data_IF_360358614507
#
_entry.id   IF_360358614507
#
_cell.length_a   1.000
_cell.length_b   1.000
_cell.length_c   1.000
_cell.angle_alpha   90.00
_cell.angle_beta   90.00
_cell.angle_gamma   90.00
#
_symmetry.space_group_name_H-M   'P 1'
#
loop_
_entity.id
_entity.type
_entity.pdbx_description
1 polymer ?
2 non-polymer ?
3 non-polymer ?
4 water ?
#
# COMPACT_ATOMS: atom_id res chain seq x y z
N UNK A 2 -2.21 -16.88 5.45
CA UNK A 2 -2.67 -15.53 4.96
C UNK A 2 -2.06 -14.46 5.84
N UNK A 3 -1.94 -13.23 5.30
CA UNK A 3 -1.41 -12.12 6.08
C UNK A 3 -2.19 -11.82 7.37
N UNK A 4 -1.48 -11.46 8.42
CA UNK A 4 -2.09 -10.96 9.66
C UNK A 4 -2.71 -9.58 9.45
N UNK A 5 -2.12 -8.81 8.54
CA UNK A 5 -2.65 -7.51 8.15
C UNK A 5 -2.15 -7.14 6.75
N UNK A 6 -3.05 -6.60 5.95
CA UNK A 6 -2.71 -6.05 4.66
C UNK A 6 -2.78 -4.52 4.77
N UNK A 7 -1.68 -3.85 4.46
CA UNK A 7 -1.61 -2.40 4.47
C UNK A 7 -1.92 -1.80 3.10
N UNK A 8 -2.88 -0.88 3.07
CA UNK A 8 -3.18 -0.13 1.84
C UNK A 8 -3.12 1.36 2.13
N UNK A 9 -2.56 2.10 1.19
CA UNK A 9 -2.58 3.54 1.24
C UNK A 9 -1.78 4.15 0.11
N UNK A 10 -2.02 5.43 -0.12
CA UNK A 10 -1.29 6.19 -1.11
C UNK A 10 0.19 6.14 -0.83
N UNK A 11 1.01 6.43 -1.86
CA UNK A 11 2.40 6.66 -1.58
C UNK A 11 2.55 7.75 -0.49
N UNK A 12 3.48 7.54 0.42
CA UNK A 12 3.72 8.48 1.49
C UNK A 12 2.79 8.31 2.68
N UNK A 13 1.89 7.34 2.62
CA UNK A 13 0.93 7.14 3.71
C UNK A 13 1.55 6.36 4.87
N UNK A 14 2.70 5.73 4.64
CA UNK A 14 3.47 5.07 5.73
C UNK A 14 3.60 3.56 5.63
N UNK A 15 3.25 3.00 4.49
CA UNK A 15 3.23 1.54 4.33
C UNK A 15 4.54 0.83 4.75
N UNK A 16 5.68 1.31 4.28
CA UNK A 16 6.97 0.64 4.53
C UNK A 16 7.41 0.82 5.98
N UNK A 17 7.17 2.00 6.53
CA UNK A 17 7.48 2.33 7.92
C UNK A 17 6.65 1.50 8.90
N UNK A 18 5.34 1.70 8.81
CA UNK A 18 4.35 0.98 9.58
C UNK A 18 4.48 -0.53 9.39
N UNK A 19 4.68 -0.97 8.15
CA UNK A 19 4.88 -2.38 7.84
C UNK A 19 6.04 -3.01 8.58
N UNK A 20 7.21 -2.36 8.54
CA UNK A 20 8.39 -2.79 9.27
C UNK A 20 8.11 -2.88 10.77
N UNK A 21 7.56 -1.81 11.33
CA UNK A 21 7.22 -1.75 12.77
C UNK A 21 6.11 -2.68 13.23
N UNK A 22 5.07 -2.81 12.41
CA UNK A 22 3.97 -3.71 12.73
C UNK A 22 4.44 -5.16 12.62
N UNK A 23 5.19 -5.45 11.56
CA UNK A 23 5.73 -6.77 11.38
C UNK A 23 6.54 -7.16 12.64
N UNK A 24 7.50 -6.32 13.01
CA UNK A 24 8.33 -6.57 14.21
C UNK A 24 7.50 -6.86 15.46
N UNK A 25 6.53 -5.98 15.75
CA UNK A 25 5.63 -6.10 16.88
C UNK A 25 4.79 -7.38 16.92
N UNK A 26 4.50 -7.96 15.74
CA UNK A 26 3.67 -9.16 15.64
C UNK A 26 4.50 -10.39 15.51
N UNK A 27 5.82 -10.20 15.46
CA UNK A 27 6.75 -11.31 15.37
C UNK A 27 6.78 -12.00 14.02
N UNK A 28 6.52 -11.26 12.93
CA UNK A 28 6.37 -11.83 11.58
C UNK A 28 7.19 -11.13 10.48
N UNK A 29 7.19 -11.68 9.28
CA UNK A 29 7.92 -11.08 8.15
C UNK A 29 7.09 -10.02 7.41
N UNK A 30 7.76 -8.99 6.89
CA UNK A 30 7.14 -8.02 5.98
C UNK A 30 7.36 -8.38 4.48
N UNK A 31 6.28 -8.42 3.69
CA UNK A 31 6.39 -8.52 2.23
C UNK A 31 5.72 -7.31 1.59
N UNK A 32 6.45 -6.62 0.72
CA UNK A 32 5.93 -5.51 -0.07
C UNK A 32 5.73 -6.02 -1.51
N UNK A 33 4.51 -5.88 -2.04
CA UNK A 33 4.18 -6.46 -3.33
C UNK A 33 5.00 -5.89 -4.48
N UNK A 34 5.44 -4.64 -4.35
CA UNK A 34 6.36 -4.02 -5.32
C UNK A 34 7.70 -4.76 -5.37
N UNK A 35 8.20 -5.17 -4.21
CA UNK A 35 9.48 -5.87 -4.16
C UNK A 35 9.34 -7.25 -4.76
N UNK A 36 8.22 -7.93 -4.50
CA UNK A 36 7.96 -9.25 -5.11
C UNK A 36 7.79 -9.16 -6.63
N UNK A 37 7.20 -8.07 -7.10
CA UNK A 37 7.12 -7.84 -8.55
C UNK A 37 8.52 -7.70 -9.15
N UNK A 38 9.35 -6.88 -8.52
CA UNK A 38 10.71 -6.71 -8.98
C UNK A 38 11.48 -8.04 -8.96
N UNK A 39 11.29 -8.80 -7.88
CA UNK A 39 11.94 -10.10 -7.68
C UNK A 39 11.51 -11.03 -8.80
N UNK A 40 10.22 -11.13 -9.04
CA UNK A 40 9.74 -12.12 -9.97
C UNK A 40 10.05 -11.78 -11.43
N UNK A 41 9.97 -10.50 -11.79
CA UNK A 41 10.11 -10.09 -13.20
C UNK A 41 11.57 -9.89 -13.56
N UNK A 42 12.39 -9.62 -12.55
CA UNK A 42 13.77 -9.22 -12.75
C UNK A 42 13.92 -7.80 -13.26
N UNK A 43 12.84 -7.02 -13.14
CA UNK A 43 12.76 -5.67 -13.70
C UNK A 43 12.29 -4.62 -12.69
N UNK A 44 12.77 -3.39 -12.89
CA UNK A 44 12.36 -2.27 -12.06
C UNK A 44 10.90 -1.91 -12.36
N UNK A 45 10.19 -1.42 -11.34
CA UNK A 45 8.80 -0.96 -11.47
C UNK A 45 8.72 0.15 -12.52
N UNK A 46 9.70 1.05 -12.45
CA UNK A 46 9.82 2.15 -13.40
C UNK A 46 9.96 1.68 -14.84
N UNK A 47 10.81 0.67 -15.08
CA UNK A 47 10.91 0.14 -16.46
C UNK A 47 9.64 -0.52 -16.95
N UNK A 48 8.91 -1.23 -16.09
CA UNK A 48 7.66 -1.84 -16.56
C UNK A 48 6.71 -0.73 -17.00
N UNK A 49 6.57 0.30 -16.20
CA UNK A 49 5.73 1.44 -16.58
C UNK A 49 6.20 2.10 -17.87
N UNK A 50 7.49 2.40 -17.94
CA UNK A 50 8.06 3.17 -19.05
C UNK A 50 7.94 2.42 -20.36
N UNK A 51 8.29 1.14 -20.32
CA UNK A 51 8.34 0.35 -21.54
C UNK A 51 7.02 -0.38 -21.79
N UNK A 52 6.53 -1.14 -20.82
CA UNK A 52 5.32 -1.95 -21.04
C UNK A 52 4.00 -1.23 -20.81
N UNK A 53 4.00 -0.16 -20.02
CA UNK A 53 2.78 0.54 -19.69
C UNK A 53 2.09 0.09 -18.40
N UNK A 54 1.31 1.02 -17.83
CA UNK A 54 0.59 0.82 -16.56
C UNK A 54 -0.29 -0.41 -16.53
N UNK A 55 -1.00 -0.69 -17.62
CA UNK A 55 -1.99 -1.76 -17.55
C UNK A 55 -1.33 -3.14 -17.43
N UNK A 56 -0.22 -3.36 -18.13
CA UNK A 56 0.47 -4.63 -17.99
C UNK A 56 1.02 -4.71 -16.58
N UNK A 57 1.49 -3.57 -16.08
CA UNK A 57 1.93 -3.51 -14.70
C UNK A 57 0.84 -3.99 -13.73
N UNK A 58 -0.39 -3.51 -13.93
CA UNK A 58 -1.47 -3.79 -12.98
C UNK A 58 -1.82 -5.28 -13.00
N UNK A 59 -1.79 -5.89 -14.18
CA UNK A 59 -2.08 -7.32 -14.26
C UNK A 59 -1.02 -8.15 -13.56
N UNK A 60 0.25 -7.78 -13.74
CA UNK A 60 1.37 -8.44 -13.03
C UNK A 60 1.18 -8.26 -11.53
N UNK A 61 0.86 -7.01 -11.16
CA UNK A 61 0.69 -6.63 -9.78
C UNK A 61 -0.44 -7.44 -9.14
N UNK A 62 -1.53 -7.62 -9.89
CA UNK A 62 -2.69 -8.32 -9.41
C UNK A 62 -2.36 -9.78 -9.15
N UNK A 63 -1.59 -10.38 -10.07
CA UNK A 63 -1.18 -11.76 -9.91
C UNK A 63 -0.32 -11.87 -8.67
N UNK A 64 0.62 -10.94 -8.50
CA UNK A 64 1.50 -11.01 -7.35
C UNK A 64 0.75 -10.79 -6.04
N UNK A 65 -0.18 -9.84 -6.02
CA UNK A 65 -1.04 -9.60 -4.84
C UNK A 65 -1.80 -10.84 -4.43
N UNK A 66 -2.43 -11.48 -5.40
CA UNK A 66 -3.22 -12.70 -5.16
C UNK A 66 -2.39 -13.85 -4.60
N UNK A 67 -1.19 -14.05 -5.15
CA UNK A 67 -0.32 -15.10 -4.65
C UNK A 67 0.09 -14.81 -3.22
N UNK A 68 0.53 -13.57 -3.00
CA UNK A 68 0.95 -13.10 -1.67
C UNK A 68 -0.16 -13.22 -0.60
N UNK A 69 -1.41 -12.95 -0.98
CA UNK A 69 -2.54 -13.16 -0.09
C UNK A 69 -2.71 -14.61 0.34
N UNK A 70 -2.24 -15.53 -0.50
CA UNK A 70 -2.34 -16.96 -0.24
C UNK A 70 -1.08 -17.52 0.46
N UNK A 71 0.11 -17.06 0.07
CA UNK A 71 1.38 -17.62 0.57
C UNK A 71 2.05 -16.88 1.74
N UNK A 72 1.73 -15.59 1.93
CA UNK A 72 2.48 -14.79 2.91
C UNK A 72 1.71 -14.80 4.22
N UNK A 73 2.42 -15.14 5.31
CA UNK A 73 1.79 -15.29 6.63
C UNK A 73 2.05 -14.11 7.53
N UNK A 74 2.67 -13.05 7.01
CA UNK A 74 3.02 -11.89 7.85
C UNK A 74 2.20 -10.65 7.56
N UNK A 75 2.88 -9.51 7.57
CA UNK A 75 2.30 -8.24 7.18
C UNK A 75 2.65 -8.04 5.71
N UNK A 76 1.62 -7.82 4.91
CA UNK A 76 1.74 -7.63 3.47
C UNK A 76 1.42 -6.18 3.20
N UNK A 77 2.27 -5.46 2.46
CA UNK A 77 1.93 -4.09 2.05
C UNK A 77 1.72 -4.08 0.56
N UNK A 78 0.67 -3.39 0.11
CA UNK A 78 0.37 -3.32 -1.30
C UNK A 78 0.83 -1.98 -1.87
N UNK A 79 1.25 -1.99 -3.13
CA UNK A 79 1.64 -0.77 -3.83
C UNK A 79 0.40 0.10 -3.93
N UNK A 80 0.59 1.42 -4.00
CA UNK A 80 -0.49 2.38 -3.85
C UNK A 80 -1.65 2.28 -4.80
N UNK A 81 -1.40 1.79 -6.02
CA UNK A 81 -2.44 1.72 -7.07
C UNK A 81 -3.09 0.35 -7.19
N UNK A 82 -2.66 -0.60 -6.36
CA UNK A 82 -3.17 -1.97 -6.49
C UNK A 82 -4.69 -2.08 -6.33
N UNK A 83 -5.28 -1.22 -5.50
CA UNK A 83 -6.72 -1.19 -5.29
C UNK A 83 -7.53 -0.68 -6.48
N UNK A 84 -6.88 -0.03 -7.45
CA UNK A 84 -7.58 0.35 -8.68
C UNK A 84 -7.98 -0.86 -9.50
N UNK A 85 -7.43 -2.04 -9.21
CA UNK A 85 -7.81 -3.26 -9.92
C UNK A 85 -8.96 -3.96 -9.22
N UNK A 86 -10.09 -4.17 -9.93
CA UNK A 86 -11.24 -4.86 -9.34
C UNK A 86 -10.88 -6.20 -8.71
N UNK A 87 -10.11 -7.02 -9.43
CA UNK A 87 -9.71 -8.34 -8.95
C UNK A 87 -8.84 -8.31 -7.69
N UNK A 88 -8.12 -7.21 -7.46
CA UNK A 88 -7.36 -7.04 -6.22
C UNK A 88 -8.31 -6.79 -5.04
N UNK A 89 -9.28 -5.89 -5.24
CA UNK A 89 -10.30 -5.60 -4.23
C UNK A 89 -11.11 -6.85 -3.88
N UNK A 90 -11.47 -7.62 -4.91
CA UNK A 90 -12.16 -8.90 -4.72
C UNK A 90 -11.35 -9.90 -3.90
N UNK A 91 -10.08 -10.04 -4.22
CA UNK A 91 -9.21 -10.97 -3.48
C UNK A 91 -8.95 -10.54 -2.03
N UNK A 92 -9.05 -9.23 -1.75
CA UNK A 92 -8.87 -8.68 -0.41
C UNK A 92 -10.01 -8.99 0.52
N UNK A 93 -11.19 -9.30 -0.05
CA UNK A 93 -12.37 -9.67 0.75
C UNK A 93 -12.06 -10.83 1.74
N UNK A 94 -12.36 -10.57 3.01
CA UNK A 94 -12.15 -11.53 4.08
C UNK A 94 -10.89 -11.25 4.89
N UNK A 95 -10.00 -10.41 4.36
CA UNK A 95 -8.73 -10.12 5.00
C UNK A 95 -8.86 -8.99 6.01
N UNK A 96 -7.83 -8.89 6.83
CA UNK A 96 -7.60 -7.76 7.68
C UNK A 96 -6.85 -6.72 6.86
N UNK A 97 -7.49 -5.59 6.61
CA UNK A 97 -6.97 -4.59 5.66
C UNK A 97 -6.94 -3.26 6.39
N UNK A 98 -5.72 -2.77 6.60
CA UNK A 98 -5.49 -1.51 7.28
C UNK A 98 -5.22 -0.40 6.25
N UNK A 99 -6.18 0.49 6.13
CA UNK A 99 -6.06 1.68 5.30
C UNK A 99 -5.35 2.79 6.07
N UNK A 100 -4.14 3.12 5.65
CA UNK A 100 -3.40 4.25 6.25
C UNK A 100 -3.78 5.52 5.51
N UNK A 101 -4.50 6.42 6.19
CA UNK A 101 -5.02 7.65 5.60
C UNK A 101 -4.06 8.79 5.83
N UNK A 102 -3.86 9.60 4.79
CA UNK A 102 -2.97 10.76 4.84
C UNK A 102 -3.61 11.91 4.08
N UNK A 103 -3.39 13.13 4.54
CA UNK A 103 -3.84 14.29 3.77
C UNK A 103 -2.87 14.54 2.62
N UNK A 104 -3.35 15.32 1.66
CA UNK A 104 -2.59 15.69 0.47
C UNK A 104 -1.27 16.34 0.86
N UNK A 105 -1.36 17.37 1.69
CA UNK A 105 -0.21 18.18 2.06
C UNK A 105 0.88 17.41 2.76
N UNK A 106 0.50 16.48 3.62
CA UNK A 106 1.50 15.70 4.34
C UNK A 106 2.07 14.57 3.45
N UNK A 107 1.19 13.97 2.66
CA UNK A 107 1.59 13.00 1.67
C UNK A 107 2.56 13.56 0.65
N UNK A 108 2.22 14.71 0.07
CA UNK A 108 3.14 15.48 -0.79
C UNK A 108 4.51 15.69 -0.15
N UNK A 109 4.50 16.18 1.08
CA UNK A 109 5.71 16.44 1.86
C UNK A 109 6.54 15.18 2.08
N UNK A 110 5.87 14.05 2.31
CA UNK A 110 6.56 12.77 2.57
C UNK A 110 7.14 12.10 1.31
N UNK A 111 6.59 12.42 0.14
CA UNK A 111 7.00 11.81 -1.13
C UNK A 111 7.94 12.70 -1.98
N UNK A 112 8.58 13.68 -1.34
CA UNK A 112 9.32 14.71 -2.06
C UNK A 112 10.74 14.43 -2.56
N UNK A 113 11.46 13.47 -1.97
CA UNK A 113 12.86 13.24 -2.39
C UNK A 113 13.07 12.62 -3.78
N UNK A 114 14.18 11.90 -3.94
CA UNK A 114 14.56 11.42 -5.26
C UNK A 114 14.14 9.97 -5.55
N UNK A 115 13.04 9.52 -4.96
CA UNK A 115 12.49 8.22 -5.30
C UNK A 115 11.78 8.38 -6.63
N UNK A 116 12.02 7.41 -7.51
CA UNK A 116 11.42 7.37 -8.83
C UNK A 116 9.96 6.93 -8.69
N UNK A 117 9.03 7.78 -9.13
CA UNK A 117 7.61 7.48 -9.01
C UNK A 117 6.92 7.80 -10.34
N UNK A 118 6.66 6.76 -11.15
CA UNK A 118 5.99 6.91 -12.42
C UNK A 118 4.77 7.81 -12.40
N UNK A 119 3.94 7.70 -11.37
CA UNK A 119 2.64 8.44 -11.30
C UNK A 119 2.65 9.71 -10.45
N UNK A 120 3.84 10.13 -10.05
CA UNK A 120 3.97 11.23 -9.13
C UNK A 120 5.30 11.95 -9.35
N UNK A 121 5.58 12.30 -10.60
CA UNK A 121 6.75 13.09 -10.91
C UNK A 121 6.38 14.57 -11.16
N UNK A 122 7.35 15.46 -11.00
CA UNK A 122 7.15 16.88 -11.27
C UNK A 122 7.05 17.25 -12.76
N UNK A 123 6.59 18.49 -13.04
CA UNK A 123 6.20 19.44 -12.00
C UNK A 123 4.78 19.13 -11.52
N UNK A 124 4.30 19.93 -10.59
CA UNK A 124 2.92 19.87 -10.12
C UNK A 124 2.60 18.56 -9.41
N UNK A 125 3.51 18.09 -8.56
CA UNK A 125 3.29 16.83 -7.82
C UNK A 125 2.05 16.90 -6.95
N UNK A 126 1.83 18.06 -6.33
CA UNK A 126 0.67 18.30 -5.47
C UNK A 126 -0.66 18.02 -6.18
N UNK A 127 -0.81 18.58 -7.36
CA UNK A 127 -1.99 18.36 -8.20
C UNK A 127 -2.23 16.87 -8.44
N UNK A 128 -1.17 16.20 -8.88
CA UNK A 128 -1.16 14.76 -9.14
C UNK A 128 -1.50 13.90 -7.90
N UNK A 129 -0.95 14.29 -6.75
CA UNK A 129 -1.31 13.69 -5.47
C UNK A 129 -2.80 13.84 -5.18
N UNK A 130 -3.36 15.03 -5.39
CA UNK A 130 -4.79 15.27 -5.13
C UNK A 130 -5.62 14.41 -6.02
N UNK A 131 -5.28 14.39 -7.30
CA UNK A 131 -6.04 13.54 -8.22
C UNK A 131 -6.01 12.04 -7.83
N UNK A 132 -4.88 11.54 -7.34
CA UNK A 132 -4.78 10.12 -6.96
C UNK A 132 -5.60 9.87 -5.71
N UNK A 133 -5.49 10.76 -4.73
CA UNK A 133 -6.30 10.70 -3.51
C UNK A 133 -7.80 10.74 -3.78
N UNK A 134 -8.25 11.74 -4.51
CA UNK A 134 -9.67 11.86 -4.87
C UNK A 134 -10.20 10.63 -5.56
N UNK A 135 -9.46 10.12 -6.52
CA UNK A 135 -9.89 8.94 -7.26
C UNK A 135 -9.91 7.67 -6.41
N UNK A 136 -8.91 7.48 -5.55
CA UNK A 136 -8.69 6.19 -4.85
C UNK A 136 -9.31 6.08 -3.46
N UNK A 137 -9.61 7.22 -2.84
CA UNK A 137 -10.17 7.25 -1.47
C UNK A 137 -11.30 6.23 -1.29
N UNK A 138 -12.34 6.28 -2.15
CA UNK A 138 -13.43 5.29 -2.06
C UNK A 138 -12.98 3.87 -2.29
N UNK A 139 -11.94 3.68 -3.09
CA UNK A 139 -11.42 2.33 -3.32
C UNK A 139 -10.72 1.80 -2.08
N UNK A 140 -9.96 2.65 -1.38
CA UNK A 140 -9.31 2.24 -0.13
C UNK A 140 -10.34 1.93 0.95
N UNK A 141 -11.39 2.74 0.95
CA UNK A 141 -12.47 2.65 1.93
C UNK A 141 -13.29 1.38 1.73
N UNK A 142 -13.55 1.02 0.50
CA UNK A 142 -14.31 -0.19 0.23
C UNK A 142 -13.60 -1.50 0.68
N UNK A 143 -12.27 -1.55 0.61
CA UNK A 143 -11.53 -2.75 1.04
C UNK A 143 -11.11 -2.72 2.50
N UNK A 144 -10.99 -1.54 3.09
CA UNK A 144 -10.46 -1.43 4.46
C UNK A 144 -11.37 -2.06 5.52
N UNK A 145 -10.76 -2.75 6.47
CA UNK A 145 -11.46 -3.19 7.68
C UNK A 145 -11.10 -2.30 8.87
N UNK A 146 -10.09 -1.47 8.68
CA UNK A 146 -9.57 -0.59 9.70
C UNK A 146 -9.03 0.67 9.01
N UNK A 147 -9.55 1.83 9.40
CA UNK A 147 -9.10 3.12 8.88
C UNK A 147 -8.16 3.75 9.89
N UNK A 148 -6.91 3.98 9.53
CA UNK A 148 -5.96 4.58 10.47
C UNK A 148 -5.39 5.92 9.94
N UNK A 149 -5.75 7.00 10.62
CA UNK A 149 -5.28 8.32 10.24
C UNK A 149 -3.83 8.36 10.62
N UNK A 150 -2.94 8.54 9.64
CA UNK A 150 -1.50 8.61 9.92
C UNK A 150 -0.96 10.05 9.98
N UNK A 151 -1.85 11.04 9.88
CA UNK A 151 -1.47 12.46 9.89
C UNK A 151 -0.83 12.89 11.22
N UNK A 153 -0.27 11.16 13.35
CA UNK A 153 0.30 10.57 14.55
C UNK A 153 1.75 10.08 14.31
N UNK A 154 2.37 9.59 15.39
CA UNK A 154 3.78 9.13 15.41
C UNK A 154 3.76 7.66 14.99
N UNK A 155 4.67 7.23 14.09
CA UNK A 155 4.68 5.83 13.66
C UNK A 155 4.44 4.84 14.79
N UNK A 156 5.23 4.96 15.85
CA UNK A 156 5.06 4.13 17.04
C UNK A 156 3.63 4.13 17.53
N UNK A 157 3.01 5.32 17.56
CA UNK A 157 1.64 5.48 18.03
C UNK A 157 0.68 4.74 17.13
N UNK A 158 0.77 5.07 15.84
CA UNK A 158 -0.06 4.46 14.80
C UNK A 158 -0.05 2.94 15.02
N UNK A 159 1.14 2.37 15.28
CA UNK A 159 1.31 0.93 15.42
C UNK A 159 0.63 0.37 16.67
N UNK A 160 0.77 1.06 17.81
CA UNK A 160 0.01 0.72 19.02
C UNK A 160 -1.50 0.70 18.77
N UNK A 161 -1.99 1.72 18.07
CA UNK A 161 -3.38 1.77 17.66
C UNK A 161 -3.80 0.56 16.78
N UNK A 162 -2.99 0.24 15.78
CA UNK A 162 -3.25 -0.90 14.93
C UNK A 162 -3.29 -2.19 15.76
N UNK A 163 -2.23 -2.44 16.54
CA UNK A 163 -2.14 -3.65 17.37
C UNK A 163 -3.37 -3.83 18.25
N UNK A 164 -3.74 -2.75 18.93
CA UNK A 164 -4.94 -2.71 19.78
C UNK A 164 -6.20 -3.16 19.04
N UNK A 165 -6.42 -2.55 17.87
CA UNK A 165 -7.61 -2.76 17.04
C UNK A 165 -7.63 -4.11 16.32
N UNK A 166 -6.46 -4.69 16.07
CA UNK A 166 -6.35 -6.06 15.59
C UNK A 166 -6.83 -7.08 16.64
N UNK A 167 -6.66 -6.72 17.92
CA UNK A 167 -6.78 -7.66 19.04
C UNK A 167 -8.17 -7.71 19.63
N UNK A 168 -8.86 -6.57 19.65
CA UNK A 168 -10.10 -6.44 20.40
C UNK A 168 -11.34 -6.29 19.51
N UNK A 169 -12.53 -6.61 20.07
CA UNK A 169 -13.77 -6.43 19.31
C UNK A 169 -14.01 -4.96 18.98
N UNK A 170 -14.77 -4.72 17.92
CA UNK A 170 -15.10 -3.35 17.47
C UNK A 170 -15.65 -2.46 18.61
X LIG B 1 2.02 3.32 -7.42
X LIG B 1 2.64 3.27 -6.23
X LIG B 1 3.93 2.52 -5.96
X LIG B 1 4.23 1.55 -7.12
X LIG B 1 4.03 2.20 -8.51
X LIG B 1 2.58 2.66 -8.68
X LIG B 1 0.72 4.02 -7.53
X LIG B 1 3.84 1.93 -4.65
X LIG B 1 3.42 0.35 -7.04
X LIG B 1 4.87 3.36 -8.76
X LIG B 1 -0.11 3.65 -8.38
X LIG B 1 0.47 4.96 -6.73
X LIG B 1 3.95 2.79 -3.20
X LIG B 1 4.47 1.73 -2.22
X LIG B 1 4.95 3.91 -3.41
X LIG B 1 2.55 3.30 -2.87
X LIG C 1 4.86 4.57 1.82
X LIG C 1 5.21 5.35 0.56
X LIG C 1 3.38 4.34 1.97
X LIG C 1 5.76 3.38 2.03
X LIG C 1 6.68 5.38 3.81
X LIG C 1 6.60 4.39 4.96
X LIG C 1 7.78 5.17 2.79
X LIG C 1 5.24 5.53 3.03
X LIG C 1 6.83 6.85 4.47
X LIG C 1 7.30 7.96 3.69
X LIG C 1 7.67 9.12 4.63
X LIG C 1 6.60 9.34 5.56
X LIG C 1 8.91 8.92 5.49
X LIG C 1 9.68 10.13 5.50
X LIG C 1 8.39 8.60 6.88
X LIG C 1 9.26 9.00 7.94
X LIG C 1 7.07 9.36 6.91
X LIG C 1 6.06 8.77 7.82
X LIG C 1 5.68 7.47 7.86
X LIG C 1 4.72 7.27 8.80
X LIG C 1 4.47 8.46 9.37
X LIG C 1 3.56 8.96 10.44
X LIG C 1 2.75 8.08 11.06
X LIG C 1 3.60 10.29 10.74
X LIG C 1 4.43 11.16 10.10
X LIG C 1 5.27 10.77 9.12
X LIG C 1 5.34 9.46 8.72
#
# INVERSE_FOLDING_TARGET
MAPKAVLVGLPGSGKSTIGRRLAKALGVGLLDTDVAIEQRTGRSIADIFATDGEQEFRRIEEDVVRAALADHDGVLSLGGGAVTSPGVRAALAGHTVVYLEISAAEGVRRTGGNTVRPLLAGPDRAEKYRALMAKRAPLYRRVATMRVDTNRRNPGAVVRHILSRLQVPSPSEAATLEHHHHHH
S3P C1 C2 C3 C4 C5 C6 C7 O1 O2 O3 O4 O5 P1 O6 O7 O8
ADP PB O1B O2B O3B PA O1A O2A O3A O5' C5' C4' O4' C3' O3' C2' O2' C1' N9 C8 N7 C5 C6 N6 N1 C2 N3 C4
#
